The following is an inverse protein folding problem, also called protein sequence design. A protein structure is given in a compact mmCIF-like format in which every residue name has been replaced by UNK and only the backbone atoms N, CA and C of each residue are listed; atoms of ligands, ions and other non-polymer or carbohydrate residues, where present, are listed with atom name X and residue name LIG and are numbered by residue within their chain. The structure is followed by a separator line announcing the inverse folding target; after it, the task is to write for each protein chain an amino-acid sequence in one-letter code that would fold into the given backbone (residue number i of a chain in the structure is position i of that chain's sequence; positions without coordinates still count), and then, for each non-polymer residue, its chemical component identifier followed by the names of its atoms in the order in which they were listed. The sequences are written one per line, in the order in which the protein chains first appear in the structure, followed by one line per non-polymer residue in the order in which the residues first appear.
data_IF_649178856768
#
_entry.id   IF_649178856768
#
_cell.length_a   1.000
_cell.length_b   1.000
_cell.length_c   1.000
_cell.angle_alpha   90.00
_cell.angle_beta   90.00
_cell.angle_gamma   90.00
#
_symmetry.space_group_name_H-M   'P 1'
#
loop_
_entity.id
_entity.type
_entity.pdbx_description
1 polymer ?
#
# COMPACT_ATOMS: atom_id res chain seq x y z
N UNK A 1 3.06 2.02 -13.72
CA UNK A 1 2.12 2.78 -13.59
C UNK A 1 1.06 2.43 -13.17
N UNK A 2 0.28 3.60 -11.93
CA UNK A 2 -1.10 3.05 -11.64
C UNK A 2 -1.80 4.13 -11.88
N UNK A 3 -2.96 3.74 -12.84
CA UNK A 3 -3.89 4.56 -13.42
C UNK A 3 -5.03 4.60 -13.35
N UNK A 4 -6.57 5.46 -12.68
CA UNK A 4 -7.11 5.11 -11.88
C UNK A 4 -8.74 6.86 -12.44
N UNK A 5 -9.48 5.99 -13.29
CA UNK A 5 -10.18 7.18 -13.93
C UNK A 5 -12.03 6.96 -13.65
N UNK A 6 -12.15 7.71 -13.01
CA UNK A 6 -13.49 8.04 -12.24
C UNK A 6 -14.09 6.58 -11.95
N UNK A 7 -13.64 6.05 -11.01
CA UNK A 7 -13.66 4.87 -9.75
C UNK A 7 -15.13 5.64 -8.46
N UNK A 8 -15.97 4.65 -9.09
CA UNK A 8 -17.14 4.41 -8.19
C UNK A 8 -17.13 3.28 -7.55
N UNK A 9 -16.98 3.61 -5.90
CA UNK A 9 -17.62 2.45 -4.99
C UNK A 9 -18.96 2.17 -4.45
N UNK A 10 -19.80 1.47 -4.41
CA UNK A 10 -20.88 1.31 -3.57
C UNK A 10 -20.21 -0.01 -2.29
N UNK A 11 -21.11 0.74 -1.23
CA UNK A 11 -21.25 0.01 -0.51
C UNK A 11 -23.27 0.26 0.41
N UNK A 12 -23.86 -1.32 -0.13
CA UNK A 12 -25.36 -1.07 -0.60
C UNK A 12 -25.89 0.66 -1.24
N UNK A 13 -26.17 1.11 -0.42
CA UNK A 13 -26.91 2.66 -0.72
C UNK A 13 -25.80 3.84 -0.59
N UNK A 14 -24.74 3.40 0.20
CA UNK A 14 -23.75 4.48 -0.02
C UNK A 14 -21.99 4.29 -0.65
N UNK A 15 -22.29 5.61 -0.83
CA UNK A 15 -21.58 5.80 -2.35
C UNK A 15 -20.04 6.18 -1.39
N UNK A 16 -19.02 5.38 -1.33
CA UNK A 16 -17.61 5.21 -0.76
C UNK A 16 -16.80 5.62 -1.33
N UNK A 17 -16.63 5.24 -2.87
CA UNK A 17 -15.48 6.40 -3.80
C UNK A 17 -17.05 7.05 -5.25
N UNK A 18 -16.64 8.46 -5.27
CA UNK A 18 -17.11 9.00 -5.84
C UNK A 18 -16.40 9.87 -7.50
N UNK A 19 -16.20 9.07 -8.19
CA UNK A 19 -15.66 9.18 -9.32
C UNK A 19 -13.95 9.49 -8.99
N UNK A 20 -13.50 8.78 -8.31
CA UNK A 20 -12.07 8.98 -8.02
C UNK A 20 -11.01 8.87 -9.42
N UNK A 21 -10.41 9.94 -9.77
CA UNK A 21 -9.30 9.65 -11.10
C UNK A 21 -7.91 9.99 -10.11
N UNK A 22 -6.74 9.23 -10.24
CA UNK A 22 -5.34 9.53 -10.11
C UNK A 22 -4.56 8.73 -10.53
N UNK A 23 -3.41 9.14 -10.76
CA UNK A 23 -1.99 8.32 -11.60
C UNK A 23 -0.86 8.16 -10.95
N UNK A 24 0.00 7.16 -11.00
CA UNK A 24 1.13 7.11 -10.43
C UNK A 24 1.82 6.77 -11.17
N UNK A 25 2.83 6.91 -11.26
CA UNK A 25 4.20 6.65 -12.21
C UNK A 25 5.25 5.78 -12.09
N UNK A 26 6.31 5.01 -12.44
CA UNK A 26 6.63 4.71 -12.42
C UNK A 26 8.07 5.05 -11.33
N UNK A 27 8.17 4.25 -10.13
CA UNK A 27 8.86 5.17 -9.31
C UNK A 27 8.43 6.29 -8.05
N UNK A 28 7.35 6.52 -8.34
CA UNK A 28 6.77 7.69 -7.89
C UNK A 28 6.26 7.21 -6.68
N UNK A 29 6.13 7.73 -5.38
CA UNK A 29 5.59 7.38 -3.85
C UNK A 29 4.08 8.47 -4.21
N UNK A 30 2.93 7.99 -4.05
CA UNK A 30 1.55 8.82 -4.04
C UNK A 30 1.42 8.64 -2.63
N UNK A 31 1.31 9.23 -1.69
CA UNK A 31 0.46 9.22 -0.01
C UNK A 31 -0.90 9.91 -0.58
N UNK A 32 -2.05 9.14 -0.14
CA UNK A 32 -3.34 9.56 0.17
C UNK A 32 -3.68 9.86 1.82
N UNK A 33 -3.94 10.71 1.79
CA UNK A 33 -4.05 11.73 3.64
C UNK A 33 -5.65 11.70 3.68
N UNK A 34 -6.54 11.88 4.61
CA UNK A 34 -7.50 12.56 4.96
C UNK A 34 -8.55 11.56 6.26
N UNK A 35 -9.41 12.48 6.71
CA UNK A 35 -10.10 11.70 7.18
C UNK A 35 -10.31 10.25 8.01
N UNK A 36 -10.61 9.89 8.54
CA UNK A 36 -11.26 8.43 8.98
C UNK A 36 -12.47 8.57 7.95
N UNK A 37 -13.15 6.97 7.35
CA UNK A 37 -14.02 6.96 7.12
C UNK A 37 -14.05 7.85 5.38
N UNK A 38 -12.95 8.48 4.87
CA UNK A 38 -13.32 9.17 3.66
C UNK A 38 -12.77 8.31 2.69
N UNK A 39 -13.20 6.87 2.48
CA UNK A 39 -12.82 5.73 1.43
C UNK A 39 -11.32 5.34 1.20
N UNK A 40 -10.48 5.71 1.95
CA UNK A 40 -8.88 5.46 1.61
C UNK A 40 -8.53 3.82 1.28
N UNK A 41 -8.81 3.16 2.60
CA UNK A 41 -8.51 2.02 2.33
C UNK A 41 -9.75 1.08 1.26
N UNK A 42 -10.80 1.41 0.95
CA UNK A 42 -11.13 1.27 -0.20
C UNK A 42 -11.01 1.29 -1.28
N UNK A 43 -10.25 2.36 -1.47
CA UNK A 43 -10.04 2.86 -2.87
C UNK A 43 -8.01 1.98 -3.06
N UNK A 44 -7.44 1.50 -1.62
CA UNK A 44 -6.35 0.45 -1.94
C UNK A 44 -7.09 -0.99 -2.21
N UNK A 45 -7.89 -1.11 -1.87
CA UNK A 45 -8.61 -2.52 -1.81
C UNK A 45 -8.89 -2.68 -3.37
N UNK A 46 -9.48 -1.45 -3.75
CA UNK A 46 -10.22 -1.79 -5.72
C UNK A 46 -8.76 -1.77 -6.27
N UNK A 47 -8.03 -1.06 -5.98
CA UNK A 47 -6.25 -1.17 -6.50
C UNK A 47 -5.59 -2.46 -7.04
N UNK A 48 -6.06 -3.19 -5.98
CA UNK A 48 -5.29 -4.85 -5.58
C UNK A 48 -6.41 -5.96 -5.90
N UNK A 49 -7.95 -5.62 -6.66
CA UNK A 49 -8.70 -6.16 -6.71
C UNK A 49 -9.03 -6.73 -5.66
N UNK A 50 -9.20 -6.81 -4.25
CA UNK A 50 -9.74 -7.07 -3.14
C UNK A 50 -11.24 -6.96 -2.98
N UNK A 51 -11.36 -5.50 -3.59
CA UNK A 51 -12.89 -4.94 -3.87
C UNK A 51 -13.26 -4.63 -5.12
N UNK A 52 -14.64 -5.10 -5.72
CA UNK A 52 -15.00 -5.03 -7.07
C UNK A 52 -15.59 -2.98 -6.78
N UNK A 53 -15.52 -3.00 -7.53
CA UNK A 53 -16.41 -1.19 -7.83
C UNK A 53 -17.36 -1.37 -9.02
N UNK A 54 -18.22 -0.36 -8.99
CA UNK A 54 -19.72 -0.23 -9.93
C UNK A 54 -19.05 0.35 -11.34
N UNK A 55 -18.24 1.77 -11.24
CA UNK A 55 -18.24 2.56 -12.41
C UNK A 55 -16.45 2.68 -12.48
N UNK A 56 -15.98 3.42 -13.56
CA UNK A 56 -14.69 3.79 -13.97
C UNK A 56 -13.63 2.57 -14.16
N UNK A 57 -12.26 3.08 -13.85
CA UNK A 57 -11.26 2.03 -14.56
C UNK A 57 -10.13 1.90 -14.10
N UNK A 58 -9.41 0.77 -13.21
CA UNK A 58 -8.40 0.55 -12.82
C UNK A 58 -7.37 -0.13 -14.00
N UNK A 59 -5.78 0.26 -13.68
CA UNK A 59 -4.73 0.40 -14.56
C UNK A 59 -4.02 0.20 -13.86
N UNK A 60 -3.09 -1.20 -13.53
CA UNK A 60 -1.83 -1.33 -12.80
C UNK A 60 -0.74 -1.99 -13.67
N UNK A 61 0.10 -1.60 -13.71
CA UNK A 61 1.03 -2.42 -14.74
C UNK A 61 0.72 -3.24 -16.05
N UNK A 62 -0.15 -2.69 -16.75
CA UNK A 62 -0.36 -2.95 -17.64
C UNK A 62 -2.21 -3.84 -18.03
N UNK A 63 -2.67 -4.10 -16.78
CA UNK A 63 -3.19 -4.89 -15.89
C UNK A 63 -4.60 -4.10 -15.99
N UNK A 64 -5.74 -3.89 -17.01
CA UNK A 64 -7.01 -3.41 -16.60
C UNK A 64 -8.23 -4.20 -16.28
N UNK A 65 -8.37 -3.45 -14.79
CA UNK A 65 -10.17 -4.00 -14.49
C UNK A 65 -10.87 -3.37 -14.77
N UNK A 66 -12.27 -3.33 -14.96
CA UNK A 66 -13.54 -2.73 -15.37
C UNK A 66 -15.01 -3.38 -14.79
N UNK A 67 -16.09 -2.75 -14.24
CA UNK A 67 -16.74 -3.60 -13.69
C UNK A 67 -17.83 -4.24 -14.81
N UNK A 68 -18.32 -5.30 -14.51
CA UNK A 68 -18.84 -5.78 -15.90
C UNK A 68 -18.41 -6.84 -16.72
N UNK A 69 -16.42 -7.20 -16.72
CA UNK A 69 -16.16 -8.11 -17.34
C UNK A 69 -16.58 -9.33 -16.91
N UNK A 70 -16.73 -10.49 -18.39
CA UNK A 70 -16.84 -11.88 -18.23
C UNK A 70 -16.25 -12.61 -16.72
N UNK A 71 -16.78 -13.44 -16.16
CA UNK A 71 -16.40 -13.96 -14.37
C UNK A 71 -15.43 -14.62 -15.14
N UNK A 72 -14.83 -14.96 -16.02
CA UNK A 72 -13.48 -15.89 -16.72
C UNK A 72 -12.08 -14.74 -16.95
N UNK A 73 -12.67 -13.68 -17.42
CA UNK A 73 -11.63 -12.80 -17.63
C UNK A 73 -11.29 -11.64 -16.65
N UNK A 74 -12.42 -11.39 -15.76
CA UNK A 74 -11.94 -10.86 -14.44
C UNK A 74 -11.10 -11.61 -13.39
N UNK A 75 -11.26 -13.03 -13.41
CA UNK A 75 -10.32 -13.99 -12.46
C UNK A 75 -8.93 -13.57 -13.10
N UNK A 76 -8.83 -14.02 -14.09
CA UNK A 76 -7.28 -13.66 -15.04
C UNK A 76 -6.61 -12.34 -14.53
N UNK A 77 -7.65 -11.62 -15.12
CA UNK A 77 -6.78 -10.40 -14.97
C UNK A 77 -6.42 -10.07 -13.00
N UNK A 78 -7.95 -10.14 -12.17
CA UNK A 78 -7.28 -10.34 -11.07
C UNK A 78 -5.59 -11.08 -10.21
N UNK A 79 -5.89 -12.75 -10.99
CA UNK A 79 -4.89 -13.43 -10.60
C UNK A 79 -3.20 -12.46 -11.19
N UNK A 80 -3.26 -11.68 -12.31
CA UNK A 80 -2.70 -11.30 -12.89
C UNK A 80 -1.96 -10.17 -12.11
N UNK A 81 -3.18 -9.10 -11.90
CA UNK A 81 -2.69 -7.79 -10.63
C UNK A 81 -2.54 -8.53 -9.54
N UNK A 82 -2.65 -9.64 -8.89
CA UNK A 82 -2.41 -9.60 -7.20
C UNK A 82 -0.68 -10.43 -7.88
N UNK A 83 -0.39 -10.59 -8.50
CA UNK A 83 1.13 -10.76 -9.07
C UNK A 83 1.85 -9.80 -8.99
N UNK A 84 1.49 -8.80 -9.51
CA UNK A 84 2.20 -7.23 -9.84
C UNK A 84 1.82 -6.35 -8.92
N UNK A 85 1.17 -6.42 -8.15
CA UNK A 85 0.79 -5.74 -6.92
C UNK A 85 1.06 -6.10 -5.24
N UNK A 86 2.07 -5.55 -4.63
CA UNK A 86 2.28 -6.37 -3.42
C UNK A 86 0.78 -5.17 -2.47
N UNK A 87 1.03 -5.72 -1.34
CA UNK A 87 -0.05 -5.17 -0.19
C UNK A 87 0.18 -4.86 1.12
N UNK A 88 0.58 -4.83 1.47
CA UNK A 88 0.76 -4.33 2.89
C UNK A 88 -0.38 -3.59 4.13
N UNK A 89 -0.58 -4.27 4.89
CA UNK A 89 -1.95 -3.75 5.49
C UNK A 89 -1.90 -3.17 7.08
N UNK A 90 -2.31 -2.46 7.96
CA UNK A 90 -2.26 -2.07 9.14
C UNK A 90 -2.11 -3.14 9.84
N UNK A 91 -2.90 -4.48 10.08
CA UNK A 91 -2.57 -5.64 10.94
C UNK A 91 -1.58 -6.58 9.80
N UNK A 92 -0.59 -7.16 9.99
CA UNK A 92 0.97 -7.34 9.97
C UNK A 92 -0.15 -8.68 8.82
N UNK A 93 -0.56 -9.32 9.33
CA UNK A 93 -1.09 -10.62 8.49
C UNK A 93 -0.16 -11.76 7.90
N UNK A 94 0.77 -11.89 8.93
CA UNK A 94 1.56 -13.02 8.62
C UNK A 94 1.21 -14.44 8.81
N UNK A 95 1.41 -15.26 8.60
CA UNK A 95 0.99 -16.79 8.42
C UNK A 95 1.61 -17.29 9.61
N UNK A 96 1.01 -17.51 10.63
CA UNK A 96 1.06 -17.55 12.43
C UNK A 96 2.02 -19.03 12.67
N UNK A 97 1.09 -19.87 11.35
CA UNK A 97 2.07 -21.10 11.74
C UNK A 97 3.54 -21.42 11.20
N UNK A 98 3.99 -20.07 10.38
CA UNK A 98 4.86 -20.19 9.22
C UNK A 98 6.31 -19.52 10.41
N UNK A 99 7.64 -19.75 10.17
CA UNK A 99 8.81 -18.60 10.42
C UNK A 99 8.65 -17.60 9.45
N UNK A 100 9.62 -16.62 10.26
CA UNK A 100 9.75 -15.22 9.42
C UNK A 100 10.27 -15.87 7.89
N UNK A 101 11.48 -16.15 7.63
CA UNK A 101 11.51 -17.36 6.31
C UNK A 101 10.48 -17.33 5.63
N UNK A 102 9.96 -18.84 6.16
CA UNK A 102 8.65 -18.81 5.45
C UNK A 102 7.91 -17.96 5.32
N UNK A 103 7.28 -17.15 6.02
CA UNK A 103 6.56 -16.03 5.21
C UNK A 103 6.90 -15.32 4.38
N UNK A 104 8.56 -14.87 4.13
CA UNK A 104 8.70 -14.17 3.36
C UNK A 104 9.03 -15.11 1.36
N UNK A 105 9.70 -16.33 1.74
CA UNK A 105 9.53 -17.25 0.88
C UNK A 105 8.33 -17.88 0.21
N UNK A 106 6.72 -18.11 0.73
CA UNK A 106 5.43 -18.22 0.41
C UNK A 106 5.45 -17.99 -0.55
N UNK A 107 5.58 -16.85 -1.27
CA UNK A 107 5.12 -16.25 -2.09
C UNK A 107 5.77 -16.74 -3.27
N UNK A 108 7.44 -16.83 -3.67
CA UNK A 108 8.07 -17.59 -4.19
C UNK A 108 7.74 -18.55 -4.50
N UNK A 109 8.09 -19.69 -3.85
CA UNK A 109 7.68 -20.94 -3.60
C UNK A 109 6.27 -21.31 -4.20
N UNK A 110 5.26 -21.13 -3.76
CA UNK A 110 3.87 -21.59 -3.74
C UNK A 110 3.31 -20.65 -4.99
N UNK A 111 3.64 -19.18 -5.28
CA UNK A 111 3.06 -18.74 -6.67
C UNK A 111 3.77 -18.13 -7.73
N UNK A 112 4.66 -18.66 -7.91
CA UNK A 112 6.00 -17.92 -8.14
C UNK A 112 6.46 -19.33 -9.11
N UNK A 113 6.69 -20.52 -8.19
CA UNK A 113 7.30 -21.90 -8.54
C UNK A 113 8.59 -21.78 -8.61
N UNK A 114 9.21 -21.29 -7.72
CA UNK A 114 10.37 -20.89 -7.74
C UNK A 114 11.36 -21.97 -6.84
N UNK A 115 12.48 -22.55 -7.06
CA UNK A 115 13.32 -23.43 -6.86
C UNK A 115 13.53 -23.35 -4.81
N UNK A 116 13.18 -23.76 -4.16
CA UNK A 116 13.31 -23.60 -2.66
C UNK A 116 14.54 -22.60 -1.96
N UNK A 117 15.36 -23.00 -2.90
CA UNK A 117 17.07 -22.70 -2.30
C UNK A 117 17.59 -21.72 -2.99
N UNK A 118 16.55 -20.93 -4.14
CA UNK A 118 16.15 -19.52 -4.91
C UNK A 118 15.56 -18.46 -3.89
N UNK A 119 14.18 -19.31 -3.89
CA UNK A 119 13.31 -18.38 -2.81
C UNK A 119 13.84 -18.04 -1.29
N UNK A 120 14.55 -19.28 -0.72
CA UNK A 120 15.04 -19.00 0.73
C UNK A 120 16.08 -18.11 0.83
N UNK A 121 17.46 -17.79 -0.24
CA UNK A 121 17.91 -17.13 -0.62
C UNK A 121 17.65 -15.75 -0.74
N UNK A 122 16.84 -15.46 -1.78
CA UNK A 122 16.24 -14.01 -2.01
C UNK A 122 15.69 -13.88 -0.60
N UNK A 123 14.41 -14.60 0.23
CA UNK A 123 14.13 -13.80 1.56
C UNK A 123 15.16 -13.34 2.28
N UNK A 124 16.18 -14.43 2.42
CA UNK A 124 17.48 -14.20 3.51
C UNK A 124 17.79 -12.71 3.27
N UNK A 125 17.86 -12.11 1.70
CA UNK A 125 18.66 -10.89 1.10
C UNK A 125 17.79 -10.01 2.07
N UNK A 126 16.45 -9.98 1.64
CA UNK A 126 14.79 -8.79 1.76
C UNK A 126 15.06 -8.78 3.18
N UNK A 127 15.28 -10.04 4.34
CA UNK A 127 14.88 -9.98 5.58
C UNK A 127 16.14 -8.73 6.48
N UNK A 128 17.53 -9.21 5.36
CA UNK A 128 18.60 -8.38 6.05
C UNK A 128 17.83 -6.63 5.44
N UNK A 129 17.55 -6.22 4.34
CA UNK A 129 17.47 -5.42 4.12
C UNK A 129 16.41 -4.50 4.80
N UNK A 130 15.35 -5.38 5.46
CA UNK A 130 14.84 -4.77 6.44
C UNK A 130 15.15 -4.72 7.72
N UNK A 131 16.59 -5.19 8.38
CA UNK A 131 16.99 -5.15 9.15
C UNK A 131 16.68 -6.74 10.33
N UNK A 132 16.43 -7.71 9.58
CA UNK A 132 15.85 -8.98 10.59
C UNK A 132 16.56 -10.05 9.74
N UNK A 133 17.84 -9.80 9.84
CA UNK A 133 18.91 -10.96 9.23
C UNK A 133 18.80 -12.14 10.44
N UNK A 134 18.71 -11.94 12.09
CA UNK A 134 18.74 -12.46 13.20
C UNK A 134 17.72 -12.91 13.66
N UNK A 135 16.29 -13.30 12.61
CA UNK A 135 14.87 -13.22 12.82
C UNK A 135 14.27 -13.88 12.12
N UNK A 136 15.35 -15.35 11.13
CA UNK A 136 14.70 -15.88 10.35
C UNK A 136 13.84 -17.04 10.74
N UNK A 137 14.51 -17.49 11.71
CA UNK A 137 13.50 -18.79 12.53
C UNK A 137 12.48 -18.65 13.65
N UNK A 138 12.43 -17.24 13.90
CA UNK A 138 11.28 -16.65 14.63
C UNK A 138 10.55 -16.87 14.32
N UNK A 139 9.14 -17.32 14.96
CA UNK A 139 7.66 -16.76 14.54
C UNK A 139 7.14 -15.66 14.58
N UNK A 140 5.90 -15.37 14.01
CA UNK A 140 5.12 -14.10 14.03
C UNK A 140 4.50 -13.58 15.43
N UNK A 141 4.65 -14.40 16.47
CA UNK A 141 4.36 -14.22 17.90
C UNK A 141 5.26 -13.98 18.60
N UNK A 142 6.91 -14.27 18.29
CA UNK A 142 7.85 -13.78 19.08
C UNK A 142 8.78 -12.53 18.51
N UNK A 143 7.53 -11.38 17.24
CA UNK A 143 8.50 -10.45 17.16
C UNK A 143 7.71 -9.57 17.66
N UNK A 144 8.80 -8.15 18.03
CA UNK A 144 7.42 -7.13 18.29
C UNK A 144 6.58 -6.84 16.79
N UNK A 145 5.47 -6.02 17.17
CA UNK A 145 4.73 -5.54 16.05
C UNK A 145 5.50 -4.47 14.75
N UNK A 146 6.53 -3.25 15.67
CA UNK A 146 7.63 -3.13 13.89
C UNK A 146 8.03 -3.99 13.22
N UNK A 147 8.45 -5.32 14.05
CA UNK A 147 9.39 -6.51 13.74
C UNK A 147 8.38 -7.24 12.20
N UNK A 148 7.40 -7.40 12.77
CA UNK A 148 5.81 -8.02 12.48
C UNK A 148 5.92 -7.17 11.16
N UNK A 149 5.40 -5.95 10.74
CA UNK A 149 5.09 -4.91 9.87
C UNK A 149 6.46 -5.43 9.04
N UNK A 150 7.99 -4.93 9.37
CA UNK A 150 8.94 -5.51 8.46
C UNK A 150 9.17 -6.98 7.71
N UNK A 151 8.17 -7.60 8.24
CA UNK A 151 8.32 -9.10 7.71
C UNK A 151 7.28 -8.77 6.61
N UNK A 152 6.26 -8.19 6.47
CA UNK A 152 5.29 -7.91 5.57
C UNK A 152 5.70 -7.32 4.64
N UNK A 153 6.54 -6.29 4.70
CA UNK A 153 6.81 -5.43 4.19
C UNK A 153 8.05 -6.36 2.92
N UNK A 154 9.05 -7.18 3.86
CA UNK A 154 9.91 -8.35 2.85
C UNK A 154 8.95 -8.71 2.54
N UNK A 155 7.72 -9.79 2.67
CA UNK A 155 7.00 -10.32 2.06
C UNK A 155 6.16 -9.98 1.11
N UNK A 156 6.01 -8.29 0.73
CA UNK A 156 5.40 -8.24 -0.17
C UNK A 156 6.29 -7.70 -1.33
N UNK A 157 7.72 -7.37 -0.83
CA UNK A 157 8.87 -7.27 -2.11
C UNK A 157 9.38 -8.66 -2.66
N UNK A 158 9.11 -9.41 -1.97
CA UNK A 158 9.32 -10.98 -3.08
C UNK A 158 8.89 -11.66 -4.10
N UNK A 159 7.67 -10.74 -4.27
CA UNK A 159 6.81 -10.77 -5.23
C UNK A 159 7.41 -10.24 -6.38
N UNK A 160 8.12 -9.24 -6.73
CA UNK A 160 9.43 -8.48 -7.07
C UNK A 160 7.84 -7.48 -8.30
N UNK A 161 7.31 -7.11 -7.10
CA UNK A 161 6.04 -6.43 -7.26
C UNK A 161 6.40 -5.22 -8.56
N UNK A 162 5.16 -4.75 -9.19
CA UNK A 162 5.45 -3.35 -9.89
C UNK A 162 4.70 -1.98 -9.16
N UNK A 163 4.50 -2.25 -8.13
CA UNK A 163 4.28 -1.44 -7.02
C UNK A 163 3.46 -2.12 -5.70
N UNK A 164 3.63 -1.63 -4.71
CA UNK A 164 3.40 -1.86 -3.28
C UNK A 164 2.28 -0.55 -2.87
N UNK A 165 1.60 -1.19 -2.07
CA UNK A 165 -0.18 -0.29 -1.90
C UNK A 165 0.44 -1.09 0.05
N UNK A 166 0.12 0.57 0.69
CA UNK A 166 0.60 0.58 2.21
C UNK A 166 -1.23 0.86 2.86
N UNK A 167 -1.26 0.02 3.48
CA UNK A 167 -2.89 0.52 4.08
C UNK A 167 -2.55 0.61 5.28
N UNK A 168 -2.48 1.88 6.10
CA UNK A 168 -2.20 2.69 7.24
C UNK A 168 -0.91 2.03 7.95
N UNK A 169 0.27 1.57 7.61
CA UNK A 169 1.32 0.65 7.84
C UNK A 169 2.02 0.40 9.43
N UNK A 170 1.92 2.01 9.79
CA UNK A 170 2.19 2.25 11.17
C UNK A 170 0.72 3.08 12.43
N UNK A 171 -0.30 2.95 11.90
CA UNK A 171 -1.38 2.77 13.16
C UNK A 171 -1.64 1.97 13.92
N UNK A 172 -0.84 1.03 13.96
CA UNK A 172 -1.06 -0.01 15.32
C UNK A 172 -0.10 -0.06 16.04
N UNK A 173 0.90 0.78 15.71
CA UNK A 173 2.62 0.49 16.25
C UNK A 173 2.57 2.05 17.03
N UNK A 174 3.67 2.22 18.48
CA UNK A 174 4.45 3.08 19.11
C UNK A 174 5.17 3.47 18.19
N UNK A 175 5.34 4.89 18.21
CA UNK A 175 6.21 5.85 17.73
C UNK A 175 7.71 5.29 17.63
N UNK A 176 8.36 4.86 18.21
CA UNK A 176 9.47 4.07 18.11
C UNK A 176 9.59 3.03 17.03
N UNK A 177 8.85 2.16 16.67
CA UNK A 177 8.60 1.69 15.97
C UNK A 177 8.13 1.40 14.64
N UNK A 178 7.03 2.74 14.75
CA UNK A 178 6.64 3.36 13.43
C UNK A 178 7.82 4.03 12.87
N UNK A 179 8.93 4.91 13.38
CA UNK A 179 10.18 5.71 13.33
C UNK A 179 10.86 3.91 12.41
N UNK A 180 10.94 2.90 12.54
CA UNK A 180 11.95 1.73 12.23
C UNK A 180 11.46 1.64 10.81
N UNK A 181 10.23 1.15 10.55
CA UNK A 181 8.90 1.18 9.25
C UNK A 181 8.82 2.36 8.35
N UNK A 182 8.60 3.61 8.81
CA UNK A 182 8.73 4.29 8.00
C UNK A 182 10.68 4.78 7.51
N UNK A 183 11.07 4.14 7.78
CA UNK A 183 13.02 4.43 7.44
C UNK A 183 13.07 3.05 6.54
N UNK A 184 12.18 2.20 6.55
CA UNK A 184 12.13 1.26 5.38
C UNK A 184 11.77 1.40 4.11
N UNK A 185 10.08 2.24 4.42
CA UNK A 185 9.46 2.58 3.41
C UNK A 185 10.25 3.86 2.95
N UNK A 186 11.16 4.68 3.61
CA UNK A 186 11.91 6.04 2.90
C UNK A 186 12.82 5.31 2.32
N UNK A 187 13.36 3.90 2.46
CA UNK A 187 14.56 3.27 1.52
C UNK A 187 14.23 3.09 0.33
N UNK A 188 12.78 2.47 0.63
CA UNK A 188 12.26 1.54 -0.59
C UNK A 188 11.59 2.65 -1.80
N UNK A 189 11.09 4.09 -1.12
CA UNK A 189 10.83 5.25 -2.34
C UNK A 189 12.51 5.55 -3.08
N UNK A 190 13.44 5.74 -1.75
CA UNK A 190 14.76 5.74 -2.79
C UNK A 190 15.80 5.09 -3.70
N UNK A 191 15.27 3.65 -3.05
CA UNK A 191 15.26 2.81 -4.18
C UNK A 191 14.85 2.75 -5.51
N UNK A 192 13.63 3.45 -5.86
CA UNK A 192 12.38 3.55 -7.07
C UNK A 192 11.54 2.49 -7.49
N UNK A 193 10.86 2.38 -6.02
CA UNK A 193 9.78 1.36 -5.82
C UNK A 193 8.54 2.12 -5.80
N UNK A 194 8.03 1.64 -6.72
CA UNK A 194 6.71 2.56 -6.69
C UNK A 194 5.41 2.12 -5.60
N UNK A 195 4.80 3.17 -5.13
CA UNK A 195 4.06 3.18 -3.87
C UNK A 195 3.27 4.00 -3.64
N UNK A 196 1.84 3.28 -3.38
CA UNK A 196 0.70 4.50 -2.57
C UNK A 196 0.11 3.70 -1.26
N UNK A 197 0.32 5.22 -0.92
CA UNK A 197 0.43 4.62 0.85
C UNK A 197 -0.46 5.83 1.10
N UNK A 198 -1.71 5.00 1.78
CA UNK A 198 -2.58 5.51 3.06
C UNK A 198 -1.70 5.60 4.81
N UNK A 199 -1.76 7.00 4.75
CA UNK A 199 -0.97 7.17 5.89
C UNK A 199 -1.89 8.48 6.78
N UNK A 200 -1.82 8.07 8.19
CA UNK A 200 -1.28 9.40 9.07
C UNK A 200 -0.32 10.39 9.62
N UNK A 201 0.63 9.52 8.95
CA UNK A 201 2.25 10.00 9.29
C UNK A 201 2.79 11.17 8.11
N UNK A 202 2.49 12.31 8.97
CA UNK A 202 2.59 13.82 7.67
C UNK A 202 3.84 13.82 7.73
N UNK A 203 4.67 13.69 8.33
CA UNK A 203 5.98 13.27 8.18
C UNK A 203 6.33 12.74 6.90
N UNK A 204 5.91 11.52 6.95
CA UNK A 204 6.26 10.53 5.30
C UNK A 204 5.62 10.86 4.55
N UNK A 205 4.31 11.44 4.75
CA UNK A 205 3.94 12.34 3.42
C UNK A 205 4.66 13.39 2.82
N UNK A 206 4.62 14.53 3.72
CA UNK A 206 5.95 15.65 3.56
C UNK A 206 6.97 15.36 2.96
N UNK A 207 8.04 14.37 3.08
CA UNK A 207 9.37 14.42 3.21
C UNK A 207 9.53 13.24 1.86
N UNK A 208 8.84 11.89 1.62
CA UNK A 208 9.29 11.16 1.08
C UNK A 208 7.62 10.71 -0.30
N UNK A 209 6.56 11.81 -0.12
CA UNK A 209 5.63 11.53 -1.46
C UNK A 209 5.94 12.66 -2.67
N UNK A 210 6.21 12.32 -3.31
CA UNK A 210 6.30 12.74 -4.49
C UNK A 210 4.67 13.82 -5.42
N UNK A 211 3.94 12.52 -5.01
CA UNK A 211 2.33 13.78 -4.81
C UNK A 211 1.76 13.26 -3.49
N UNK A 212 0.79 14.02 -3.29
CA UNK A 212 0.00 13.78 -1.96
C UNK A 212 -1.46 14.10 -2.30
N UNK A 213 -2.51 13.09 -2.25
CA UNK A 213 -4.15 13.42 -2.71
C UNK A 213 -4.52 13.57 -0.95
N UNK A 214 -5.11 14.43 -0.90
CA UNK A 214 -6.01 14.61 0.45
C UNK A 214 -7.64 14.01 -0.50
N UNK A 215 -8.24 13.33 0.79
CA UNK A 215 -9.31 12.36 0.39
C UNK A 215 -10.53 13.12 1.46
N UNK A 216 -11.20 13.39 0.77
CA UNK A 216 -12.22 13.54 1.48
C UNK A 216 -13.83 13.23 1.20
N UNK A 217 -15.17 12.46 2.01
CA UNK A 217 -16.29 12.31 1.68
C UNK A 217 -16.28 11.26 -0.02
N UNK A 218 -15.36 10.29 -0.24
CA UNK A 218 -15.10 9.53 -1.48
C UNK A 218 -14.64 10.18 -2.48
N UNK A 219 -14.02 11.51 -2.42
CA UNK A 219 -13.64 12.25 -3.43
C UNK A 219 -12.14 12.49 -3.28
N UNK A 220 -11.32 12.95 -4.26
CA UNK A 220 -9.98 13.38 -4.01
C UNK A 220 -10.16 15.21 -4.21
N UNK A 221 -10.35 16.12 -2.78
CA UNK A 221 -11.08 16.67 -2.48
C UNK A 221 -9.23 18.21 -3.30
N UNK A 222 -8.32 17.59 -2.53
CA UNK A 222 -6.74 18.42 -3.45
C UNK A 222 -5.96 16.89 -3.51
N UNK A 223 -5.09 17.87 -4.83
CA UNK A 223 -4.04 16.87 -5.35
C UNK A 223 -2.91 17.94 -6.08
N UNK A 224 -1.78 17.70 -4.90
CA UNK A 224 -0.25 17.85 -5.16
C UNK A 224 1.09 17.88 -4.88
N UNK A 225 2.02 18.54 -5.45
CA UNK A 225 3.15 18.24 -4.53
C UNK A 225 3.16 18.77 -2.73
N UNK A 226 3.92 17.84 -2.07
CA UNK A 226 3.94 17.75 -0.50
C UNK A 226 3.75 19.23 -0.48
N UNK A 227 4.89 20.25 -0.66
CA UNK A 227 4.94 21.70 -0.48
C UNK A 227 3.92 22.33 -0.50
N UNK A 228 3.04 22.25 -1.63
CA UNK A 228 1.20 22.47 -1.79
C UNK A 228 0.55 22.00 -0.98
N UNK A 229 0.16 21.12 -0.96
CA UNK A 229 -0.65 20.45 0.52
C UNK A 229 -0.60 20.91 1.27
N UNK A 230 0.84 20.91 1.92
CA UNK A 230 1.71 21.08 3.55
C UNK A 230 1.27 22.61 3.77
N UNK A 231 1.86 23.71 2.77
CA UNK A 231 2.16 24.51 3.22
C UNK A 231 1.40 25.92 2.35
N UNK A 232 0.67 25.32 1.50
CA UNK A 232 -0.18 26.55 0.72
C UNK A 232 -1.80 25.84 0.06
N UNK A 233 -2.10 24.70 1.01
CA UNK A 233 -3.39 24.13 0.55
C UNK A 233 -4.76 25.25 0.39
N UNK A 234 -5.28 24.88 -0.82
CA UNK A 234 -6.13 25.71 -1.73
C UNK A 234 -7.52 25.18 -1.03
N UNK A 235 -7.68 24.24 -1.07
CA UNK A 235 -8.77 23.75 -0.32
C UNK A 235 -9.43 23.67 1.24
N UNK A 236 -10.46 24.07 1.42
CA UNK A 236 -10.72 24.51 2.56
C UNK A 236 -11.06 23.67 3.48
N UNK A 237 -11.17 22.32 3.05
CA UNK A 237 -11.01 20.73 3.37
C UNK A 237 -9.83 20.59 3.82
N UNK A 238 -8.98 20.58 2.94
CA UNK A 238 -7.46 20.51 3.28
C UNK A 238 -6.97 21.07 4.43
N UNK A 239 -7.24 22.18 4.37
CA UNK A 239 -6.82 23.84 5.34
C UNK A 239 -7.04 22.73 7.33
N UNK A 240 -8.53 22.57 7.39
CA UNK A 240 -9.41 22.18 8.40
C UNK A 240 -8.78 20.79 8.41
N UNK A 241 -8.32 19.69 7.54
CA UNK A 241 -8.27 18.63 8.00
C UNK A 241 -6.84 18.65 8.49
N UNK A 242 -5.54 19.21 7.68
CA UNK A 242 -4.11 19.94 8.38
C UNK A 242 -4.07 19.98 9.77
N UNK A 243 -5.01 21.46 9.83
CA UNK A 243 -5.07 21.89 11.43
C UNK A 243 -5.55 20.75 12.38
N UNK A 244 -6.17 19.95 12.25
CA UNK A 244 -6.51 18.77 12.79
C UNK A 244 -5.60 17.88 13.26
N UNK A 245 -4.59 17.46 12.29
CA UNK A 245 -3.95 16.79 12.66
C UNK A 245 -2.47 17.31 13.14
N UNK A 246 -2.36 18.87 12.84
CA UNK A 246 -1.31 19.43 13.76
C UNK A 246 -1.33 19.71 15.52
N UNK A 247 -2.70 19.14 15.71
CA UNK A 247 -2.56 19.17 17.24
C UNK A 247 -2.74 17.86 17.73
N UNK A 248 -2.49 16.82 17.55
CA UNK A 248 -2.25 15.59 17.99
C UNK A 248 -0.60 15.12 17.57
#
# INVERSE_FOLDING_TARGET
MIEVRGLVKMHGALKVLDGISLSVRRGEVAAIVGPSGGGKSTLLRCLNGLESFEAGEVEVGGVLLRPGAMRREAAQALQALRRRVGMVFQQFHLFPHMTVLGNVSAGPLYVLHHAREAAEAEARELLARVGLQDKLDARPEELSGGQQQRVAIARALAMKPDAILFDEPTSALDPRMAAEVIAVMADLARSGQTMVVVTHAMGFARNVAHTVHVMHAGKIAESGPPAQIFDHPREEVTRAFLAQSSAT
#
